data_IF_185670001232
#
_entry.id   IF_185670001232
#
_cell.length_a   1.000
_cell.length_b   1.000
_cell.length_c   1.000
_cell.angle_alpha   90.00
_cell.angle_beta   90.00
_cell.angle_gamma   90.00
#
_symmetry.space_group_name_H-M   'P 1'
#
loop_
_entity.id
_entity.type
_entity.pdbx_description
1 polymer ?
#
# COMPACT_ATOMS: atom_id res chain seq x y z
N UNK A 1 12.34 -3.64 -8.12
CA UNK A 1 11.28 -3.44 -8.75
C UNK A 1 11.97 -2.48 -9.97
N UNK A 2 10.40 -2.53 -11.10
CA UNK A 2 10.73 -1.88 -12.08
C UNK A 2 9.58 -1.12 -12.54
N UNK A 3 9.43 0.19 -13.29
CA UNK A 3 8.61 0.81 -13.35
C UNK A 3 8.61 1.32 -14.57
N UNK A 4 7.36 1.93 -15.23
CA UNK A 4 7.30 2.43 -16.70
C UNK A 4 6.30 3.60 -16.56
N UNK A 5 6.64 4.34 -17.34
CA UNK A 5 5.51 5.87 -17.52
C UNK A 5 5.07 5.35 -19.16
N UNK A 6 4.18 5.96 -19.71
CA UNK A 6 3.49 5.79 -20.90
C UNK A 6 2.68 6.78 -21.22
N UNK A 7 3.06 7.42 -22.27
CA UNK A 7 2.62 8.89 -22.67
C UNK A 7 3.61 9.01 -24.41
N UNK A 8 2.99 9.89 -25.37
CA UNK A 8 2.29 10.34 -25.56
C UNK A 8 1.46 10.49 -26.73
N UNK A 9 -0.04 10.53 -26.46
CA UNK A 9 -1.17 10.16 -27.81
C UNK A 9 -2.24 11.02 -27.50
N UNK A 10 -2.62 10.75 -25.81
CA UNK A 10 -3.84 11.98 -25.42
C UNK A 10 -3.94 12.78 -24.32
N UNK A 11 -2.95 12.82 -23.57
CA UNK A 11 -3.25 13.05 -22.08
C UNK A 11 -1.35 14.29 -22.55
N UNK A 12 -1.42 15.40 -21.73
CA UNK A 12 0.03 16.46 -21.94
C UNK A 12 0.73 16.47 -21.15
N UNK A 13 0.35 15.24 -19.89
CA UNK A 13 1.18 14.63 -18.71
C UNK A 13 1.56 13.29 -18.65
N UNK A 14 3.06 13.40 -18.98
CA UNK A 14 3.59 11.98 -19.03
C UNK A 14 3.88 10.98 -17.76
N UNK A 15 4.27 12.21 -16.62
CA UNK A 15 4.63 11.35 -15.16
C UNK A 15 3.42 11.13 -14.29
N UNK A 16 2.07 11.46 -14.48
CA UNK A 16 1.06 10.86 -14.20
C UNK A 16 0.24 9.73 -14.15
N UNK A 17 0.98 8.74 -15.01
CA UNK A 17 1.00 7.90 -15.23
C UNK A 17 2.01 6.32 -15.55
N UNK A 18 1.52 5.93 -14.44
CA UNK A 18 2.96 4.80 -14.07
C UNK A 18 2.62 3.70 -13.90
N UNK A 19 2.93 2.21 -14.73
CA UNK A 19 3.14 0.88 -13.64
C UNK A 19 4.11 0.86 -12.81
N UNK A 20 4.45 0.25 -11.84
CA UNK A 20 4.77 -0.20 -10.92
C UNK A 20 4.89 -1.54 -10.62
N UNK A 21 6.18 -2.16 -11.10
CA UNK A 21 6.28 -4.00 -10.74
C UNK A 21 7.52 -3.89 -9.30
N UNK A 22 7.21 -4.63 -7.98
CA UNK A 22 7.65 -4.74 -6.94
C UNK A 22 7.72 -6.38 -7.01
N UNK A 23 8.42 -7.01 -6.26
CA UNK A 23 9.23 -7.83 -5.67
C UNK A 23 9.51 -7.97 -4.27
N UNK A 24 8.96 -8.75 -3.30
CA UNK A 24 9.41 -8.65 -1.81
C UNK A 24 10.05 -9.94 -1.51
N UNK A 25 10.82 -9.83 -0.44
CA UNK A 25 11.68 -10.73 0.38
C UNK A 25 10.78 -11.88 0.71
N UNK A 26 10.01 -12.15 0.80
CA UNK A 26 8.87 -13.08 0.80
C UNK A 26 8.52 -14.11 -0.15
N UNK A 27 9.11 -13.76 -1.69
CA UNK A 27 8.10 -13.90 -2.62
C UNK A 27 7.22 -13.41 -2.97
N UNK A 28 6.68 -12.26 -2.70
CA UNK A 28 5.73 -12.11 -3.08
C UNK A 28 5.83 -11.41 -4.12
N UNK A 29 4.52 -10.43 -4.89
CA UNK A 29 4.77 -9.46 -5.82
C UNK A 29 3.25 -8.58 -5.65
N UNK A 30 3.81 -7.31 -5.86
CA UNK A 30 2.77 -6.07 -6.31
C UNK A 30 2.99 -5.43 -7.58
N UNK A 31 1.68 -5.14 -7.65
CA UNK A 31 1.66 -4.56 -9.56
C UNK A 31 0.88 -3.26 -8.84
N UNK A 32 1.98 -1.98 -9.24
CA UNK A 32 0.76 -0.85 -9.01
C UNK A 32 0.27 -0.22 -9.89
N UNK A 33 -0.72 0.54 -10.64
CA UNK A 33 -1.44 1.22 -11.70
C UNK A 33 -1.84 2.27 -11.24
N UNK A 34 -1.20 3.53 -11.47
CA UNK A 34 -1.42 4.97 -11.23
C UNK A 34 -1.65 5.40 -11.95
N UNK A 35 -2.96 5.25 -12.82
CA UNK A 35 -3.74 6.05 -13.88
C UNK A 35 -4.57 7.22 -13.49
N UNK A 36 -3.78 8.58 -14.14
CA UNK A 36 -4.67 10.02 -13.90
C UNK A 36 -5.67 10.09 -14.95
N UNK A 37 -5.68 9.26 -16.29
CA UNK A 37 -6.36 9.24 -17.07
C UNK A 37 -8.02 8.72 -17.50
N UNK A 38 -8.22 8.19 -16.32
CA UNK A 38 -9.87 7.56 -15.76
C UNK A 38 -10.61 8.58 -16.00
N UNK A 39 -12.12 8.00 -15.99
CA UNK A 39 -13.34 8.79 -15.93
C UNK A 39 -13.55 9.04 -14.95
N UNK A 40 -13.93 10.28 -14.13
CA UNK A 40 -14.45 10.20 -13.13
C UNK A 40 -15.73 9.73 -12.48
N UNK A 41 -16.36 8.52 -13.44
CA UNK A 41 -17.00 7.62 -13.16
C UNK A 41 -16.77 6.34 -12.21
N UNK A 42 -15.65 6.01 -13.24
CA UNK A 42 -14.65 4.82 -12.39
C UNK A 42 -13.84 4.65 -10.97
N UNK A 43 -14.18 3.78 -10.74
CA UNK A 43 -13.54 3.81 -9.38
C UNK A 43 -12.12 4.31 -9.18
N UNK A 44 -12.01 4.83 -7.89
CA UNK A 44 -10.17 5.61 -7.69
C UNK A 44 -9.26 4.52 -7.24
N UNK A 45 -9.93 3.66 -6.26
CA UNK A 45 -8.70 2.65 -5.95
C UNK A 45 -9.31 1.25 -6.04
N UNK A 46 -9.07 0.40 -6.88
CA UNK A 46 -9.11 -1.15 -6.79
C UNK A 46 -7.98 -2.03 -6.03
N UNK A 47 -8.08 -3.00 -4.97
CA UNK A 47 -7.22 -3.34 -4.77
C UNK A 47 -7.40 -5.32 -4.98
N UNK A 48 -7.02 -5.46 -5.34
CA UNK A 48 -6.70 -7.23 -5.67
C UNK A 48 -5.92 -8.35 -4.70
N UNK A 49 -5.80 -9.31 -4.18
CA UNK A 49 -4.84 -10.14 -3.12
C UNK A 49 -5.01 -11.12 -3.42
N UNK A 50 -3.95 -12.51 -4.27
CA UNK A 50 -4.24 -13.27 -4.43
C UNK A 50 -3.09 -14.17 -3.54
N UNK A 51 -3.78 -15.09 -2.65
CA UNK A 51 -3.05 -15.96 -1.54
C UNK A 51 -3.85 -17.47 -1.48
N UNK A 52 -3.07 -18.49 -1.33
CA UNK A 52 -3.56 -19.40 -1.78
C UNK A 52 -5.03 -19.82 -1.72
N UNK A 53 -5.09 -19.70 -3.25
CA UNK A 53 -6.60 -20.10 -3.75
C UNK A 53 -7.60 -19.11 -3.42
N UNK A 54 -7.25 -18.22 -3.07
CA UNK A 54 -8.10 -17.13 -2.30
C UNK A 54 -8.02 -15.79 -2.69
N UNK A 55 -8.93 -15.20 -3.38
CA UNK A 55 -9.06 -14.38 -3.98
C UNK A 55 -9.57 -12.92 -2.61
N UNK A 56 -9.15 -11.67 -2.74
CA UNK A 56 -9.71 -10.86 -2.02
C UNK A 56 -9.49 -9.21 -3.15
N UNK A 57 -10.97 -9.01 -3.39
CA UNK A 57 -11.39 -7.70 -3.82
C UNK A 57 -11.54 -6.33 -3.29
N UNK A 58 -10.89 -5.01 -3.14
CA UNK A 58 -11.42 -4.02 -2.13
C UNK A 58 -11.99 -3.16 -3.52
N UNK A 59 -13.44 -2.44 -3.76
CA UNK A 59 -13.68 -1.62 -4.30
C UNK A 59 -14.01 -0.24 -3.76
N UNK A 60 -12.98 1.00 -4.35
CA UNK A 60 -12.63 1.85 -3.66
C UNK A 60 -13.46 2.22 -2.37
N UNK A 61 -12.86 1.25 -1.30
CA UNK A 61 -12.85 1.53 0.45
C UNK A 61 -14.70 1.16 0.24
N UNK A 62 -15.32 0.60 -0.43
CA UNK A 62 -16.58 0.63 -0.43
C UNK A 62 -17.42 -1.00 -0.16
N UNK A 63 -17.02 -1.66 -0.89
CA UNK A 63 -17.26 -3.09 -1.42
C UNK A 63 -16.19 -3.77 -0.77
N UNK A 64 -15.91 -4.73 -0.20
CA UNK A 64 -15.09 -5.92 -0.44
C UNK A 64 -15.73 -7.21 -0.85
N UNK A 65 -14.95 -8.10 -2.07
CA UNK A 65 -15.45 -8.95 -2.53
C UNK A 65 -14.31 -10.33 -1.95
N UNK A 66 -14.98 -11.48 -1.82
CA UNK A 66 -14.10 -12.47 -0.86
C UNK A 66 -14.35 -13.59 -1.86
N UNK A 67 -13.59 -14.35 -2.43
CA UNK A 67 -13.71 -15.67 -3.09
C UNK A 67 -12.99 -16.89 -1.96
N UNK A 68 -13.69 -17.95 -2.11
CA UNK A 68 -12.96 -18.88 -1.17
C UNK A 68 -12.39 -18.76 0.15
N UNK A 69 -12.81 -17.70 1.22
CA UNK A 69 -12.55 -16.94 2.32
C UNK A 69 -13.21 -17.15 3.11
N UNK A 70 -13.42 -18.79 4.12
CA UNK A 70 -14.54 -18.80 5.11
C UNK A 70 -14.63 -17.71 6.29
N UNK A 71 -16.42 -17.67 6.09
CA UNK A 71 -16.52 -16.54 7.54
C UNK A 71 -16.05 -15.01 6.77
N UNK A 72 -15.25 -14.72 5.79
CA UNK A 72 -15.65 -13.53 5.32
C UNK A 72 -16.90 -13.18 4.25
N UNK A 73 -17.89 -12.36 4.13
CA UNK A 73 -18.62 -11.86 3.71
C UNK A 73 -18.46 -10.64 2.86
N UNK A 74 -19.08 -10.70 1.90
CA UNK A 74 -18.92 -9.33 0.87
C UNK A 74 -19.55 -8.29 1.90
N UNK A 75 -19.08 -7.09 2.19
CA UNK A 75 -19.18 -6.34 3.03
C UNK A 75 -19.19 -4.89 2.57
N UNK A 76 -20.16 -4.32 2.33
CA UNK A 76 -20.42 -3.01 1.89
C UNK A 76 -19.78 -1.74 3.38
N UNK A 77 -19.23 -1.02 2.91
CA UNK A 77 -18.48 -0.15 3.76
C UNK A 77 -19.11 1.55 3.33
N UNK A 78 -19.36 2.29 4.49
CA UNK A 78 -19.14 3.74 3.77
C UNK A 78 -17.87 4.36 3.74
N UNK A 79 -17.34 4.87 2.87
CA UNK A 79 -16.02 5.71 1.99
C UNK A 79 -15.72 6.72 3.68
N UNK A 80 -14.40 6.23 3.91
CA UNK A 80 -14.24 7.37 5.36
C UNK A 80 -13.00 7.60 4.76
N UNK A 81 -12.15 8.87 4.79
CA UNK A 81 -11.28 9.67 3.84
C UNK A 81 -10.05 9.23 5.27
N UNK A 82 -10.40 8.82 6.57
CA UNK A 82 -9.53 8.23 7.08
C UNK A 82 -9.12 9.87 8.33
N UNK A 83 -9.16 10.68 7.46
CA UNK A 83 -8.54 12.09 8.05
C UNK A 83 -8.65 11.92 9.78
N UNK A 84 -10.37 12.27 10.18
CA UNK A 84 -10.61 12.01 11.56
C UNK A 84 -9.85 11.17 12.31
N UNK A 85 -9.63 9.72 12.00
CA UNK A 85 -9.55 8.71 12.74
C UNK A 85 -7.67 8.73 12.57
N UNK A 86 -7.10 9.43 11.33
CA UNK A 86 -5.48 9.63 11.53
C UNK A 86 -5.25 10.46 12.58
N UNK A 87 -6.07 11.79 12.47
CA UNK A 87 -5.96 12.68 13.97
C UNK A 87 -6.24 12.41 14.84
N UNK A 88 -7.10 11.88 15.04
CA UNK A 88 -7.88 11.40 16.13
C UNK A 88 -6.50 10.08 17.02
N UNK A 89 -6.11 9.25 16.68
CA UNK A 89 -5.10 8.00 16.48
C UNK A 89 -3.44 8.98 16.87
N UNK A 90 -3.94 10.28 16.17
CA UNK A 90 -2.38 10.73 17.20
C UNK A 90 -2.24 11.47 17.65
N UNK A 91 -3.20 12.13 18.24
CA UNK A 91 -3.50 12.98 19.76
C UNK A 91 -3.70 12.04 20.78
N UNK A 92 -4.41 10.63 20.52
CA UNK A 92 -4.11 9.78 21.38
C UNK A 92 -2.86 9.21 21.68
N UNK A 93 -1.86 8.85 20.37
CA UNK A 93 -0.70 8.46 20.98
C UNK A 93 0.11 9.61 21.64
N UNK A 94 -0.42 10.69 21.01
CA UNK A 94 0.48 12.18 22.07
C UNK A 94 0.40 12.47 23.36
N UNK A 95 -1.35 12.26 23.55
CA UNK A 95 -1.79 12.30 25.36
C UNK A 95 -1.37 10.74 25.43
N UNK A 96 -0.98 9.87 25.59
CA UNK A 96 -0.64 8.48 26.31
C UNK A 96 1.09 8.69 26.39
N UNK A 97 1.80 9.53 25.65
CA UNK A 97 2.97 9.65 25.67
C UNK A 97 3.78 7.87 24.76
N UNK A 98 3.06 7.29 23.92
CA UNK A 98 3.51 6.30 22.91
C UNK A 98 3.86 6.84 21.66
N UNK A 99 3.77 5.40 21.17
CA UNK A 99 5.15 5.75 19.85
C UNK A 99 4.05 6.36 18.62
N UNK A 100 4.70 6.86 17.69
CA UNK A 100 3.71 7.68 16.78
C UNK A 100 3.01 6.57 15.77
N UNK A 101 1.85 6.54 15.81
CA UNK A 101 0.81 5.66 15.30
C UNK A 101 1.26 5.00 13.22
N UNK A 102 2.75 6.04 12.75
CA UNK A 102 3.10 5.48 11.69
C UNK A 102 4.70 5.61 12.24
N UNK A 103 5.33 4.36 12.45
CA UNK A 103 6.74 4.47 12.60
C UNK A 103 7.43 5.17 11.20
N UNK A 104 9.13 5.82 11.69
CA UNK A 104 9.49 6.82 10.92
C UNK A 104 10.21 6.07 10.02
N UNK A 105 10.39 4.64 10.07
CA UNK A 105 11.17 4.15 8.99
C UNK A 105 10.02 3.43 8.04
N UNK A 106 8.83 3.10 8.37
CA UNK A 106 7.93 3.23 7.35
C UNK A 106 7.55 3.97 6.35
N UNK A 107 7.38 5.80 6.61
CA UNK A 107 7.60 6.86 6.17
C UNK A 107 9.18 7.21 5.40
N UNK A 108 10.24 6.66 6.04
CA UNK A 108 11.36 6.68 4.72
C UNK A 108 11.46 5.77 3.87
N UNK A 109 11.01 4.57 4.34
CA UNK A 109 10.85 3.43 3.26
C UNK A 109 9.23 3.68 2.04
N UNK A 110 8.87 4.29 2.57
CA UNK A 110 7.83 4.66 1.53
C UNK A 110 8.26 5.79 0.17
N UNK A 111 8.74 6.56 1.20
CA UNK A 111 9.44 8.08 0.26
C UNK A 111 10.72 7.58 -0.53
N UNK A 112 11.57 6.48 0.00
CA UNK A 112 12.91 6.24 -0.86
C UNK A 112 12.00 5.50 -2.19
N UNK A 113 11.17 4.42 -1.82
CA UNK A 113 10.25 3.44 -2.80
C UNK A 113 9.66 4.23 -4.05
N UNK A 114 8.91 5.59 -3.37
CA UNK A 114 8.87 6.61 -4.11
C UNK A 114 9.34 6.96 -5.00
N UNK A 115 10.43 7.24 -5.02
CA UNK A 115 11.91 8.19 -5.26
C UNK A 115 12.25 6.95 -6.42
N UNK A 116 12.29 6.51 -6.02
CA UNK A 116 12.85 5.27 -6.88
C UNK A 116 11.77 4.45 -8.16
N UNK A 117 10.62 4.51 -7.70
CA UNK A 117 9.97 4.78 -8.64
C UNK A 117 10.24 5.80 -9.91
N UNK A 118 9.77 6.63 -9.61
CA UNK A 118 10.07 7.84 -10.40
C UNK A 118 11.39 7.93 -11.62
N UNK A 119 12.62 7.05 -10.73
CA UNK A 119 14.14 7.22 -11.07
C UNK A 119 14.02 6.18 -12.13
N UNK A 120 13.19 5.14 -11.46
CA UNK A 120 13.11 3.75 -12.41
C UNK A 120 12.47 3.93 -13.75
N UNK A 121 11.66 4.47 -13.64
CA UNK A 121 10.94 4.95 -14.81
C UNK A 121 11.37 5.84 -16.16
N UNK A 122 11.95 7.06 -14.93
CA UNK A 122 12.57 7.28 -16.19
C UNK A 122 14.00 7.24 -17.11
N UNK A 123 14.62 6.50 -16.19
CA UNK A 123 16.06 5.89 -16.81
C UNK A 123 15.91 4.33 -17.37
N UNK A 124 14.58 3.55 -17.20
CA UNK A 124 14.13 2.18 -18.01
C UNK A 124 15.07 1.10 -17.09
N UNK A 125 15.54 1.17 -15.83
CA UNK A 125 15.89 -0.15 -14.94
C UNK A 125 15.58 -0.33 -13.97
N UNK A 126 15.69 -1.14 -13.42
CA UNK A 126 15.37 -1.99 -12.60
C UNK A 126 16.41 -1.54 -11.22
N UNK A 127 15.47 -1.08 -10.22
CA UNK A 127 16.12 -0.75 -8.83
C UNK A 127 15.60 -1.93 -8.00
N UNK A 128 16.85 -1.55 -7.11
CA UNK A 128 17.04 -2.80 -5.96
C UNK A 128 16.86 -2.04 -4.66
N UNK A 129 15.49 -1.79 -3.64
CA UNK A 129 15.75 -1.19 -2.22
C UNK A 129 16.25 -2.00 -1.58
N UNK A 130 17.13 -1.67 -0.71
CA UNK A 130 17.74 -2.32 0.72
C UNK A 130 16.56 -2.40 1.23
N UNK A 131 16.43 -3.75 2.44
CA UNK A 131 15.89 -3.48 3.54
C UNK A 131 16.39 -2.76 4.94
N UNK A 132 15.78 -2.09 5.39
CA UNK A 132 15.93 -1.67 6.42
C UNK A 132 15.72 -2.85 7.62
N UNK A 133 16.46 -3.14 8.46
CA UNK A 133 15.90 -3.93 9.57
C UNK A 133 14.95 -3.62 10.29
N UNK A 134 13.72 -4.56 10.02
CA UNK A 134 12.44 -4.14 10.91
C UNK A 134 12.96 -4.63 12.35
N UNK A 135 12.95 -3.37 13.57
CA UNK A 135 13.29 -3.58 14.86
C UNK A 135 12.76 -5.22 15.42
N UNK A 136 13.46 -5.60 15.31
CA UNK A 136 12.97 -7.00 16.30
C UNK A 136 11.60 -6.98 17.24
N UNK A 137 9.95 -7.86 17.31
CA UNK A 137 9.21 -7.49 18.40
C UNK A 137 10.22 -7.77 19.41
N UNK A 138 9.36 -7.10 20.63
CA UNK A 138 9.47 -7.57 22.17
C UNK A 138 9.48 -8.90 22.40
N UNK A 139 10.00 -9.16 22.90
CA UNK A 139 9.75 -10.70 23.17
C UNK A 139 7.99 -10.86 24.07
N UNK A 140 7.60 -11.60 23.64
CA UNK A 140 6.20 -12.10 24.10
C UNK A 140 6.35 -12.10 25.73
N UNK A 141 5.73 -11.64 26.74
CA UNK A 141 5.70 -11.92 28.07
C UNK A 141 5.71 -13.29 28.48
N UNK A 142 6.25 -13.82 28.75
CA UNK A 142 6.06 -15.38 29.21
C UNK A 142 5.27 -15.39 30.11
N UNK A 143 4.24 -16.36 30.23
CA UNK A 143 3.53 -16.27 31.16
C UNK A 143 4.32 -17.25 31.99
N UNK A 144 3.55 -16.09 33.46
CA UNK A 144 4.09 -16.21 35.03
C UNK A 144 4.16 -18.04 34.80
N UNK A 145 4.76 -18.77 35.35
CA UNK A 145 4.91 -19.74 35.82
C UNK A 145 4.63 -19.58 37.37
N UNK A 146 3.36 -20.40 37.92
CA UNK A 146 2.96 -20.99 39.21
C UNK A 146 4.19 -21.27 40.02
#
# INVERSE_FOLDING_TARGET
MYATMFGPQAGRLREDKTSINMTFADGSIATLHYWANGPKSYPKETIEIFSQCRVLKIHNWRRIEAHNFPGASPMRMRMQKGFTQEVKAWLDAIAAGGPSPIPFEQLDMVTTVSFAAVRSARDGVAIRIAATEQPQPSPEPQPATE
#
